data_IF_269518917935
#
_entry.id   IF_269518917935
#
_cell.length_a   1.000
_cell.length_b   1.000
_cell.length_c   1.000
_cell.angle_alpha   90.00
_cell.angle_beta   90.00
_cell.angle_gamma   90.00
#
_symmetry.space_group_name_H-M   'P 1'
#
loop_
_entity.id
_entity.type
_entity.pdbx_description
1 polymer ?
#
# COMPACT_ATOMS: atom_id res chain seq x y z
N UNK A 1 12.08 7.58 29.21
CA UNK A 1 11.06 7.88 27.99
C UNK A 1 11.52 6.87 26.59
N UNK A 2 10.20 6.15 26.74
CA UNK A 2 10.96 4.78 25.52
C UNK A 2 11.10 5.08 24.10
N UNK A 3 11.69 4.59 23.99
CA UNK A 3 12.26 4.24 22.33
C UNK A 3 11.67 3.89 21.47
N UNK A 4 11.09 4.19 20.32
CA UNK A 4 10.09 3.17 19.09
C UNK A 4 11.41 2.95 17.93
N UNK A 5 11.46 2.65 17.43
CA UNK A 5 12.38 1.95 16.44
C UNK A 5 11.77 1.19 15.42
N UNK A 6 10.62 0.66 16.09
CA UNK A 6 9.67 -0.67 15.19
C UNK A 6 8.39 0.11 14.95
N UNK A 7 7.48 -0.14 13.68
CA UNK A 7 5.83 0.51 13.99
C UNK A 7 5.31 -0.76 12.95
N UNK A 8 4.48 -1.63 13.56
CA UNK A 8 3.29 -2.44 12.79
C UNK A 8 2.45 -1.56 12.47
N UNK A 9 2.11 -1.49 11.18
CA UNK A 9 1.24 -0.99 10.78
C UNK A 9 -0.02 -1.70 10.62
N UNK A 10 -0.96 -1.96 11.31
CA UNK A 10 -1.74 -2.96 11.04
C UNK A 10 -3.50 -2.14 10.46
N UNK A 11 -3.34 -2.53 8.87
CA UNK A 11 -4.53 -1.66 7.93
C UNK A 11 -5.95 -2.69 7.88
N UNK A 12 -6.68 -2.36 8.62
CA UNK A 12 -7.70 -2.93 8.50
C UNK A 12 -7.95 -4.31 8.79
N UNK A 13 -8.00 -5.27 9.96
CA UNK A 13 -7.40 -6.22 10.50
C UNK A 13 -8.15 -7.14 10.14
N UNK A 14 -9.39 -6.60 9.61
CA UNK A 14 -10.69 -8.11 9.44
C UNK A 14 -10.22 -8.59 7.37
N UNK A 15 -10.24 -9.25 6.89
CA UNK A 15 -10.24 -9.39 5.21
C UNK A 15 -11.99 -9.17 5.34
N UNK A 16 -12.45 -9.05 4.17
CA UNK A 16 -13.90 -9.01 4.05
C UNK A 16 -14.42 -10.12 4.01
N UNK A 17 -13.52 -11.63 3.78
CA UNK A 17 -14.13 -12.71 3.72
C UNK A 17 -13.97 -12.97 5.24
N UNK A 18 -15.34 -13.29 5.78
CA UNK A 18 -15.64 -13.98 7.11
C UNK A 18 -15.02 -15.25 7.12
N UNK A 19 -14.75 -16.10 6.34
CA UNK A 19 -14.29 -17.29 6.36
C UNK A 19 -13.00 -17.13 6.44
N UNK A 20 -11.63 -16.24 6.04
CA UNK A 20 -10.37 -16.12 5.82
C UNK A 20 -10.17 -15.64 7.12
N UNK A 21 -10.91 -14.93 7.73
CA UNK A 21 -10.92 -13.95 9.02
C UNK A 21 -10.06 -14.86 10.30
N UNK A 22 -10.06 -16.15 10.58
CA UNK A 22 -9.76 -16.54 11.23
C UNK A 22 -7.86 -17.15 11.05
N UNK A 23 -7.74 -17.64 9.89
CA UNK A 23 -6.35 -17.69 9.15
C UNK A 23 -5.62 -16.76 9.14
N UNK A 24 -5.96 -15.31 9.26
CA UNK A 24 -5.04 -14.11 8.49
C UNK A 24 -4.99 -13.76 10.42
N UNK A 25 -5.90 -13.76 11.93
CA UNK A 25 -5.31 -13.69 13.32
C UNK A 25 -4.32 -15.00 13.25
N UNK A 26 -4.58 -16.21 12.85
CA UNK A 26 -3.37 -17.06 13.35
C UNK A 26 -1.91 -17.01 12.99
N UNK A 27 -1.93 -16.30 11.29
CA UNK A 27 -0.90 -15.42 11.03
C UNK A 27 -0.44 -14.34 11.61
N UNK A 28 -1.38 -13.26 12.32
CA UNK A 28 -0.71 -12.00 12.37
C UNK A 28 -0.56 -12.21 13.90
N UNK A 29 -0.91 -13.80 15.05
CA UNK A 29 -0.73 -14.05 16.58
C UNK A 29 0.86 -14.31 16.43
N UNK A 30 0.73 -15.69 15.25
CA UNK A 30 2.55 -15.93 15.52
C UNK A 30 3.35 -14.83 15.10
N UNK A 31 3.42 -13.68 14.14
CA UNK A 31 4.13 -12.79 13.72
C UNK A 31 4.02 -11.37 14.75
N UNK A 32 3.08 -11.12 15.66
CA UNK A 32 2.96 -9.89 16.43
C UNK A 32 3.65 -10.48 17.54
N UNK A 33 3.72 -11.71 18.35
CA UNK A 33 4.13 -12.52 19.08
C UNK A 33 5.60 -12.40 19.27
N UNK A 34 6.11 -12.41 17.77
CA UNK A 34 7.81 -12.37 18.06
C UNK A 34 7.82 -10.82 18.05
N UNK A 35 7.31 -9.91 16.97
CA UNK A 35 7.37 -8.78 17.13
C UNK A 35 7.59 -8.20 17.89
N UNK A 36 6.31 -8.55 19.40
CA UNK A 36 6.54 -7.71 20.39
C UNK A 36 7.59 -7.93 21.63
N UNK A 37 8.42 -8.67 21.47
CA UNK A 37 9.45 -9.24 22.28
C UNK A 37 10.73 -8.05 22.18
N UNK A 38 10.40 -7.60 21.16
CA UNK A 38 11.13 -6.43 20.73
C UNK A 38 10.60 -5.02 21.76
N UNK A 39 11.45 -4.67 23.04
CA UNK A 39 10.56 -4.09 23.53
C UNK A 39 10.27 -2.23 22.84
N UNK A 40 11.50 -2.31 22.14
CA UNK A 40 11.04 -0.76 20.68
C UNK A 40 10.09 -1.07 20.00
N UNK A 41 9.10 -2.11 19.56
CA UNK A 41 8.23 -2.26 18.73
C UNK A 41 6.87 -1.78 19.31
N UNK A 42 6.29 -1.10 18.44
CA UNK A 42 4.79 -0.39 18.65
C UNK A 42 4.21 -0.96 17.41
N UNK A 43 2.70 -1.13 17.56
CA UNK A 43 1.63 -1.66 17.10
C UNK A 43 0.59 -0.70 16.88
N UNK A 44 0.26 0.04 15.60
CA UNK A 44 -0.56 0.88 15.15
C UNK A 44 -2.05 0.53 14.43
N UNK A 45 -2.70 -0.01 14.97
CA UNK A 45 -4.05 -0.34 14.14
C UNK A 45 -5.12 0.52 13.99
N UNK A 46 -5.61 0.37 12.50
CA UNK A 46 -6.38 1.50 11.67
C UNK A 46 -7.22 0.25 11.34
N UNK A 47 -8.32 0.56 12.27
CA UNK A 47 -9.61 0.14 12.45
C UNK A 47 -10.60 0.62 11.56
N UNK A 48 -11.54 -0.24 10.50
CA UNK A 48 -12.75 0.58 10.51
C UNK A 48 -13.53 -0.53 11.61
N UNK A 49 -14.28 0.08 11.46
CA UNK A 49 -15.33 -0.59 13.14
C UNK A 49 -16.18 -1.44 13.42
N UNK A 50 -15.73 -2.50 12.58
CA UNK A 50 -16.91 -4.21 12.59
C UNK A 50 -16.49 -4.50 13.98
N UNK A 51 -17.70 -5.21 14.30
CA UNK A 51 -17.80 -5.83 16.45
C UNK A 51 -16.47 -6.78 16.65
N UNK A 52 -16.09 -7.32 15.33
CA UNK A 52 -15.10 -8.41 14.97
C UNK A 52 -13.77 -7.25 15.50
N UNK A 53 -13.54 -6.36 15.49
CA UNK A 53 -12.40 -5.69 16.08
C UNK A 53 -11.97 -5.70 17.38
N UNK A 54 -13.53 -6.14 18.34
CA UNK A 54 -13.47 -5.78 19.75
C UNK A 54 -12.23 -7.24 19.82
N UNK A 55 -12.58 -8.30 18.69
CA UNK A 55 -11.82 -9.53 19.46
C UNK A 55 -10.49 -8.95 19.46
N UNK A 56 -10.01 -8.60 17.90
CA UNK A 56 -8.80 -7.94 18.06
C UNK A 56 -7.80 -6.98 18.65
N UNK A 57 -8.73 -6.32 19.18
CA UNK A 57 -8.04 -4.63 19.64
C UNK A 57 -7.62 -5.29 20.98
N UNK A 58 -9.00 -6.15 21.72
CA UNK A 58 -8.49 -7.28 22.91
C UNK A 58 -6.80 -7.67 22.56
N UNK A 59 -6.74 -9.00 21.79
CA UNK A 59 -5.79 -9.65 21.28
C UNK A 59 -4.58 -8.64 21.52
N UNK A 60 -4.34 -7.71 20.64
CA UNK A 60 -3.52 -7.27 20.44
C UNK A 60 -3.06 -5.94 21.24
N UNK A 61 -3.73 -5.46 22.21
CA UNK A 61 -3.95 -4.37 23.18
C UNK A 61 -3.14 -5.52 24.48
N UNK A 62 -3.12 -6.65 24.53
CA UNK A 62 -3.28 -7.62 25.56
C UNK A 62 -1.47 -7.89 25.30
N UNK A 63 -1.53 -8.03 24.05
CA UNK A 63 0.41 -8.57 23.68
C UNK A 63 1.27 -7.31 23.75
N UNK A 64 0.55 -6.05 22.94
CA UNK A 64 1.70 -4.99 23.25
C UNK A 64 1.89 -3.95 24.83
N UNK A 65 0.46 -4.23 25.30
CA UNK A 65 0.20 -2.98 26.32
C UNK A 65 -0.15 -1.44 25.79
N UNK A 66 0.81 -0.51 26.72
CA UNK A 66 0.79 0.67 25.91
C UNK A 66 1.59 0.75 24.81
N UNK A 67 2.42 -0.20 24.04
CA UNK A 67 2.80 0.16 23.07
C UNK A 67 1.80 -0.14 21.54
N UNK A 68 0.08 -0.24 21.99
CA UNK A 68 -0.70 -0.80 21.18
C UNK A 68 -1.65 0.76 21.16
N UNK A 69 -1.50 1.29 19.95
CA UNK A 69 -2.37 2.58 19.42
C UNK A 69 -3.61 1.82 18.64
N UNK A 70 -4.26 2.24 18.78
CA UNK A 70 -5.71 1.62 17.99
C UNK A 70 -6.54 3.10 17.98
N UNK A 71 -7.03 3.34 16.41
CA UNK A 71 -7.37 4.34 15.81
C UNK A 71 -6.83 5.69 16.29
N UNK A 72 -5.75 6.21 16.33
CA UNK A 72 -5.43 7.50 17.11
C UNK A 72 -6.28 8.44 15.90
N UNK A 73 -6.72 8.97 16.36
CA UNK A 73 -7.30 10.32 15.54
C UNK A 73 -6.94 11.34 15.82
N UNK A 74 -6.29 12.48 15.44
CA UNK A 74 -5.86 14.15 15.96
C UNK A 74 -7.69 14.87 14.88
N UNK A 75 -7.97 15.74 15.77
CA UNK A 75 -8.77 16.78 14.76
C UNK A 75 -8.76 18.00 15.28
N UNK A 76 -7.69 18.34 15.93
CA UNK A 76 -7.17 19.94 15.98
C UNK A 76 -6.79 20.45 15.07
N UNK A 77 -6.82 22.07 15.02
CA UNK A 77 -6.51 22.81 14.61
C UNK A 77 -5.52 23.17 13.64
N UNK A 78 -4.60 22.52 14.15
CA UNK A 78 -3.11 22.28 13.68
C UNK A 78 -2.65 21.36 13.11
N UNK A 79 -3.66 19.97 13.06
CA UNK A 79 -3.33 18.95 12.56
C UNK A 79 -4.31 19.42 11.06
N UNK A 80 -5.62 20.25 11.11
CA UNK A 80 -6.57 20.41 9.71
C UNK A 80 -5.44 21.94 9.16
N UNK A 81 -4.52 22.42 9.46
CA UNK A 81 -4.10 23.26 8.82
C UNK A 81 -2.79 22.41 7.77
N UNK A 82 -2.45 21.68 8.48
CA UNK A 82 -1.31 20.28 7.87
C UNK A 82 -2.12 19.92 6.41
N UNK A 83 -3.82 19.23 6.35
CA UNK A 83 -4.31 19.38 5.37
C UNK A 83 -4.29 20.73 4.39
N UNK A 84 -4.74 21.51 5.05
CA UNK A 84 -4.59 22.91 4.06
C UNK A 84 -3.55 23.31 3.22
N UNK A 85 -2.10 23.00 3.82
CA UNK A 85 -0.84 23.04 3.24
C UNK A 85 -0.67 22.02 2.22
N UNK A 86 -0.95 20.75 2.45
CA UNK A 86 -0.98 19.53 1.40
C UNK A 86 -2.34 19.30 0.28
N UNK A 87 -3.33 20.76 0.37
CA UNK A 87 -3.97 21.00 -0.48
C UNK A 87 -3.29 21.47 -1.67
N UNK A 88 -2.68 22.76 -0.82
CA UNK A 88 -2.36 23.71 -1.38
C UNK A 88 -0.60 22.90 -2.53
N UNK A 89 0.09 22.48 -2.09
CA UNK A 89 0.94 21.68 -2.53
C UNK A 89 0.22 21.05 -3.75
N UNK A 90 -0.15 20.11 -3.20
CA UNK A 90 -0.93 19.77 -4.40
C UNK A 90 -1.68 20.30 -5.37
N UNK A 91 -2.53 21.32 -5.59
CA UNK A 91 -2.80 21.81 -6.51
C UNK A 91 -1.75 22.70 -7.38
N UNK A 92 -0.74 23.22 -6.39
CA UNK A 92 0.14 23.92 -7.17
C UNK A 92 1.09 22.84 -7.88
N UNK A 93 1.76 21.70 -7.70
CA UNK A 93 2.21 20.61 -8.22
C UNK A 93 1.85 19.71 -9.23
N UNK A 94 0.32 19.60 -8.98
CA UNK A 94 -0.37 18.81 -9.93
C UNK A 94 -1.05 19.55 -10.60
N UNK A 95 -1.59 20.79 -10.43
CA UNK A 95 -2.74 21.31 -11.30
C UNK A 95 -4.14 20.75 -11.04
N UNK A 96 -4.42 19.79 -10.09
CA UNK A 96 -4.87 18.73 -9.67
C UNK A 96 -6.61 19.44 -9.09
N UNK A 97 -6.92 20.53 -9.59
CA UNK A 97 -8.02 21.50 -9.63
C UNK A 97 -9.89 20.57 -9.87
N UNK A 98 -9.72 19.59 -10.35
CA UNK A 98 -10.58 19.09 -10.74
C UNK A 98 -11.40 17.44 -10.42
N UNK A 99 -12.48 17.53 -9.46
CA UNK A 99 -13.88 16.60 -8.97
C UNK A 99 -12.57 15.11 -8.36
N UNK A 100 -12.37 14.61 -9.63
CA UNK A 100 -11.53 13.63 -9.78
C UNK A 100 -9.98 13.24 -9.55
N UNK A 101 -9.41 14.35 -9.12
CA UNK A 101 -7.61 14.79 -8.63
C UNK A 101 -8.12 14.83 -7.16
N UNK A 102 -8.79 14.58 -6.27
CA UNK A 102 -9.17 15.05 -4.90
C UNK A 102 -9.67 13.70 -4.12
N UNK A 103 -9.44 12.19 -4.76
CA UNK A 103 -9.52 11.31 -4.02
C UNK A 103 -8.25 10.87 -3.23
N UNK A 104 -6.86 11.34 -3.61
CA UNK A 104 -5.91 10.92 -3.09
C UNK A 104 -6.05 11.66 -1.85
N UNK A 105 -6.35 13.30 -2.05
CA UNK A 105 -6.64 14.16 -0.43
C UNK A 105 -7.35 13.99 0.03
N UNK A 106 -8.52 12.98 -0.35
CA UNK A 106 -9.54 12.49 0.78
C UNK A 106 -8.86 11.45 1.64
N UNK A 107 -7.69 10.58 0.81
CA UNK A 107 -7.14 9.29 1.72
C UNK A 107 -6.54 10.47 2.40
N UNK A 108 -5.28 11.43 2.33
CA UNK A 108 -4.34 12.12 2.59
C UNK A 108 -5.11 12.37 3.75
N UNK A 109 -5.73 13.03 4.12
CA UNK A 109 -6.48 13.70 5.04
C UNK A 109 -6.77 12.98 6.30
N UNK A 110 -7.50 11.48 5.82
CA UNK A 110 -7.02 10.40 7.15
C UNK A 110 -5.72 9.51 7.58
N UNK A 111 -4.80 10.00 6.55
CA UNK A 111 -3.70 9.72 6.79
C UNK A 111 -2.65 10.20 7.58
N UNK A 112 -3.04 11.79 7.77
CA UNK A 112 -2.31 12.96 8.37
C UNK A 112 -2.94 12.89 9.76
N UNK A 113 -4.40 12.59 10.33
CA UNK A 113 -4.92 12.62 11.43
C UNK A 113 -4.33 11.75 11.71
N UNK A 114 -4.54 10.47 11.55
CA UNK A 114 -3.99 9.06 12.53
C UNK A 114 -2.27 9.08 12.67
N UNK A 115 -1.72 9.83 11.55
CA UNK A 115 -0.43 10.35 11.66
C UNK A 115 -0.24 11.08 13.00
N UNK A 116 -0.80 12.06 13.34
CA UNK A 116 -0.89 13.03 14.24
C UNK A 116 -1.58 12.48 15.65
N UNK A 117 -2.29 12.14 15.70
CA UNK A 117 -3.15 11.49 16.07
C UNK A 117 -1.95 10.23 17.17
N UNK A 118 -1.16 9.63 16.14
CA UNK A 118 -0.41 8.68 16.71
C UNK A 118 1.09 9.35 17.64
N UNK A 119 1.40 10.54 16.91
CA UNK A 119 2.05 11.02 17.94
C UNK A 119 1.98 11.61 18.87
N UNK A 120 0.68 12.19 19.10
CA UNK A 120 0.23 12.70 20.65
C UNK A 120 0.24 11.51 21.44
N UNK A 121 -0.67 10.50 20.99
CA UNK A 121 -0.62 8.91 21.77
C UNK A 121 0.66 8.59 22.25
N UNK A 122 1.84 8.13 21.07
CA UNK A 122 3.03 8.10 21.60
C UNK A 122 3.74 8.86 22.57
N UNK A 123 4.02 10.79 22.60
CA UNK A 123 4.13 11.23 23.50
C UNK A 123 3.67 11.40 24.95
N UNK A 124 1.80 10.98 24.92
CA UNK A 124 1.32 11.35 26.14
C UNK A 124 1.60 9.89 27.14
N UNK A 125 1.82 8.75 26.64
CA UNK A 125 2.75 7.60 26.98
C UNK A 125 3.78 7.57 27.20
N UNK A 126 4.42 8.70 27.12
CA UNK A 126 5.98 8.69 27.17
C UNK A 126 7.13 7.88 26.26
N UNK A 127 6.43 7.80 24.83
CA UNK A 127 7.53 7.38 23.62
C UNK A 127 8.03 8.33 22.90
N UNK A 128 8.95 8.06 22.38
CA UNK A 128 9.52 8.71 21.09
C UNK A 128 9.53 7.80 19.86
N UNK A 129 10.29 8.34 19.16
CA UNK A 129 10.49 7.96 18.24
C UNK A 129 11.54 8.66 16.99
N UNK A 130 12.48 8.68 16.11
CA UNK A 130 13.36 9.38 15.44
C UNK A 130 13.00 8.98 13.79
N UNK A 131 12.28 10.39 13.30
CA UNK A 131 12.26 9.57 11.80
C UNK A 131 13.57 8.28 10.59
N UNK A 132 14.32 8.64 11.54
CA UNK A 132 15.98 8.38 10.48
C UNK A 132 15.70 7.11 10.81
N UNK A 133 15.25 6.52 12.12
CA UNK A 133 15.40 5.27 12.62
C UNK A 133 14.23 4.36 12.49
N UNK A 134 13.16 5.15 12.76
CA UNK A 134 11.52 4.22 12.73
C UNK A 134 11.67 3.15 11.51
N UNK A 135 11.64 1.83 11.44
CA UNK A 135 10.93 1.28 10.65
C UNK A 135 9.46 0.93 10.61
N UNK A 136 9.08 1.04 9.64
CA UNK A 136 7.61 0.75 9.38
C UNK A 136 7.29 -0.39 8.93
N UNK A 137 6.77 -1.56 9.29
CA UNK A 137 5.68 -2.72 9.08
C UNK A 137 4.02 -3.19 8.51
N UNK A 138 3.72 -2.59 7.38
CA UNK A 138 2.69 -2.44 7.07
C UNK A 138 1.70 -3.89 6.80
N UNK A 139 0.61 -4.02 7.23
CA UNK A 139 0.03 -5.44 6.76
C UNK A 139 -1.59 -5.12 6.90
N UNK A 140 -2.08 -6.01 6.01
CA UNK A 140 -3.65 -6.00 6.34
C UNK A 140 -4.19 -6.12 5.52
N UNK A 141 -5.73 -5.74 5.57
CA UNK A 141 -6.56 -5.71 3.98
C UNK A 141 -6.61 -4.86 2.87
N UNK A 142 -6.53 -4.79 1.79
CA UNK A 142 -6.63 -3.60 0.74
C UNK A 142 -7.89 -3.69 0.21
N UNK A 143 -8.57 -3.05 1.37
CA UNK A 143 -10.11 -2.75 0.82
C UNK A 143 -10.04 -1.58 -0.19
N UNK A 144 -10.12 -1.31 -1.25
CA UNK A 144 -10.67 -0.85 -2.67
C UNK A 144 -8.90 0.26 -2.20
N UNK A 145 -7.77 -0.40 -2.49
CA UNK A 145 -6.34 0.39 -2.10
C UNK A 145 -6.04 0.67 -0.43
N UNK A 146 -6.72 0.54 0.21
CA UNK A 146 -6.21 1.19 1.90
C UNK A 146 -4.99 0.25 2.06
N UNK A 147 -4.49 -0.55 2.01
CA UNK A 147 -3.11 -1.35 2.40
C UNK A 147 -1.86 -0.42 1.82
N UNK A 148 -2.15 -0.16 0.26
CA UNK A 148 -1.04 0.69 0.02
C UNK A 148 -1.33 1.96 -0.06
N UNK A 149 -2.62 2.34 0.03
CA UNK A 149 -2.73 4.23 0.25
C UNK A 149 -2.01 4.21 1.87
N UNK A 150 -1.96 3.47 2.42
CA UNK A 150 -1.87 3.67 4.06
C UNK A 150 -0.79 3.66 4.50
N UNK A 151 -0.43 2.05 4.11
CA UNK A 151 1.43 2.02 4.06
C UNK A 151 2.03 2.88 3.42
N UNK A 152 2.02 3.55 2.59
CA UNK A 152 2.86 4.85 1.88
C UNK A 152 2.13 6.60 2.67
N UNK A 153 1.26 6.73 2.72
CA UNK A 153 0.98 8.07 3.09
C UNK A 153 1.20 8.26 4.66
N UNK A 154 0.82 7.33 5.54
CA UNK A 154 0.66 7.47 6.94
C UNK A 154 2.37 7.56 7.42
N UNK A 155 3.18 6.79 6.51
CA UNK A 155 4.73 6.75 6.93
C UNK A 155 5.44 8.00 6.20
N UNK A 156 4.46 8.67 5.57
CA UNK A 156 5.08 9.89 5.04
C UNK A 156 4.97 11.15 5.94
N UNK A 157 3.79 11.30 6.27
CA UNK A 157 3.37 11.82 7.39
C UNK A 157 4.30 11.57 8.97
N UNK A 158 4.56 10.44 9.55
CA UNK A 158 5.62 10.26 10.70
C UNK A 158 6.82 10.96 10.02
N UNK A 159 6.84 11.42 9.12
CA UNK A 159 8.64 12.07 8.07
C UNK A 159 9.40 11.03 7.88
N UNK A 160 9.34 9.59 8.28
CA UNK A 160 10.08 8.55 7.95
C UNK A 160 11.13 8.85 6.58
N UNK A 161 12.28 8.46 6.55
CA UNK A 161 13.05 8.27 5.36
C UNK A 161 13.23 7.34 4.92
N UNK A 162 13.25 6.03 5.83
CA UNK A 162 12.95 4.89 5.05
C UNK A 162 11.97 4.17 4.72
N UNK A 163 11.67 3.53 3.37
CA UNK A 163 10.83 2.95 2.99
C UNK A 163 9.77 1.59 3.91
N UNK A 164 8.56 2.05 4.39
CA UNK A 164 7.87 0.82 4.74
C UNK A 164 7.75 -0.28 4.18
N UNK A 165 7.97 -1.32 4.84
CA UNK A 165 7.79 -3.08 4.38
C UNK A 165 6.39 -3.15 4.84
N UNK A 166 5.91 -3.60 3.13
CA UNK A 166 4.69 -4.10 3.44
C UNK A 166 4.89 -5.78 3.38
N UNK A 167 3.92 -6.49 3.78
CA UNK A 167 3.81 -7.91 4.48
C UNK A 167 2.68 -8.85 3.94
N UNK A 168 3.01 -9.02 2.76
CA UNK A 168 1.91 -9.60 1.60
C UNK A 168 1.80 -10.87 2.26
N UNK A 169 2.32 -11.52 2.98
CA UNK A 169 2.56 -13.01 3.52
C UNK A 169 1.55 -12.82 4.36
N UNK A 170 0.77 -12.04 5.51
CA UNK A 170 0.49 -11.56 6.11
C UNK A 170 -1.26 -11.73 5.80
N UNK A 171 -1.25 -11.14 5.00
CA UNK A 171 -2.58 -10.70 4.11
C UNK A 171 -2.63 -11.39 2.46
N UNK A 172 -3.60 -12.64 2.29
CA UNK A 172 -2.89 -12.54 0.63
C UNK A 172 -4.05 -12.25 0.16
N UNK A 173 -5.61 -11.61 0.68
CA UNK A 173 -6.64 -10.79 0.23
C UNK A 173 -6.24 -9.56 0.49
N UNK A 174 -4.91 -9.12 0.07
CA UNK A 174 -4.54 -7.81 0.04
C UNK A 174 -4.60 -7.21 -1.10
N UNK A 175 -5.97 -7.78 -2.03
CA UNK A 175 -6.51 -7.01 -3.07
C UNK A 175 -5.86 -7.28 -4.26
N UNK A 176 -5.02 -8.08 -4.32
CA UNK A 176 -4.49 -8.29 -5.42
C UNK A 176 -5.07 -8.99 -6.12
N UNK A 177 -5.50 -8.34 -7.97
CA UNK A 177 -6.73 -8.51 -8.66
C UNK A 177 -6.78 -10.32 -8.93
N UNK A 178 -5.66 -10.89 -8.79
CA UNK A 178 -5.49 -12.66 -9.15
C UNK A 178 -5.24 -12.93 -7.37
N UNK A 179 -6.06 -14.63 -7.35
CA UNK A 179 -5.66 -15.27 -6.34
C UNK A 179 -4.59 -16.00 -6.26
N UNK A 180 -3.46 -15.68 -5.63
CA UNK A 180 -2.07 -16.42 -5.95
C UNK A 180 -1.56 -16.78 -4.69
N UNK A 181 -0.25 -17.45 -4.80
CA UNK A 181 0.60 -17.91 -3.89
C UNK A 181 1.65 -16.46 -3.61
N UNK A 182 2.02 -15.73 -2.71
CA UNK A 182 3.15 -15.13 -2.44
C UNK A 182 4.56 -15.70 -2.31
N UNK A 183 5.41 -15.25 -3.62
CA UNK A 183 6.63 -16.06 -3.68
C UNK A 183 7.87 -14.98 -2.56
N UNK A 184 8.16 -13.62 -3.55
CA UNK A 184 8.82 -13.17 -2.88
C UNK A 184 8.31 -11.80 -3.03
N UNK A 185 9.32 -10.72 -2.26
CA UNK A 185 9.52 -9.23 -2.54
C UNK A 185 11.22 -8.64 -2.23
N UNK A 186 10.87 -7.38 -3.28
CA UNK A 186 12.12 -6.36 -3.33
C UNK A 186 11.67 -5.42 -3.54
N UNK A 187 12.52 -4.13 -2.23
CA UNK A 187 12.85 -2.92 -2.19
C UNK A 187 13.53 -2.70 -3.56
N UNK A 188 13.14 -1.66 -4.73
CA UNK A 188 13.55 -1.06 -5.71
C UNK A 188 13.73 0.27 -5.35
N UNK A 189 14.42 1.45 -6.04
CA UNK A 189 14.66 2.30 -5.89
C UNK A 189 13.13 3.56 -5.54
N UNK A 190 13.40 4.43 -5.03
CA UNK A 190 12.42 5.66 -4.79
C UNK A 190 11.49 4.97 -4.10
N UNK A 191 11.81 4.20 -3.25
CA UNK A 191 10.82 3.49 -2.45
C UNK A 191 9.69 2.76 -3.20
N UNK A 192 10.02 1.76 -3.66
CA UNK A 192 8.79 1.26 -5.11
C UNK A 192 9.42 -0.19 -4.19
N UNK A 193 8.00 -1.17 -3.95
CA UNK A 193 8.11 -2.65 -3.96
C UNK A 193 7.81 -3.21 -5.18
N UNK A 194 9.03 -4.57 -5.72
CA UNK A 194 7.89 -5.96 -6.78
C UNK A 194 7.98 -6.56 -5.78
N UNK A 195 6.97 -7.16 -5.99
CA UNK A 195 6.33 -8.59 -5.48
C UNK A 195 5.81 -9.51 -6.26
N UNK A 196 6.28 -10.98 -5.98
CA UNK A 196 6.38 -11.56 -6.87
C UNK A 196 4.99 -12.63 -6.44
N UNK A 197 4.52 -13.20 -7.24
CA UNK A 197 3.33 -14.60 -7.31
C UNK A 197 3.19 -15.78 -8.05
N UNK A 198 2.60 -16.57 -7.48
CA UNK A 198 1.89 -17.84 -8.30
C UNK A 198 0.55 -18.05 -8.43
N UNK A 199 0.17 -17.67 -9.46
CA UNK A 199 -1.39 -17.77 -9.35
C UNK A 199 -1.88 -19.09 -9.42
N UNK A 200 -3.11 -19.10 -9.19
CA UNK A 200 -3.69 -20.55 -9.27
C UNK A 200 -3.75 -21.60 -10.48
N UNK A 201 -3.76 -21.31 -11.30
CA UNK A 201 -3.36 -21.52 -13.18
C UNK A 201 -2.24 -22.21 -13.36
N UNK A 202 -1.15 -21.81 -12.48
CA UNK A 202 0.52 -21.77 -12.36
C UNK A 202 1.12 -20.71 -13.03
N UNK A 203 0.66 -19.90 -13.20
CA UNK A 203 1.39 -18.82 -13.84
C UNK A 203 1.88 -17.67 -12.84
N UNK A 204 3.27 -16.94 -13.16
CA UNK A 204 3.65 -16.58 -12.26
C UNK A 204 3.08 -14.79 -12.81
N UNK A 205 3.24 -14.03 -11.81
CA UNK A 205 2.75 -12.70 -12.02
C UNK A 205 3.72 -11.66 -10.94
N UNK A 206 3.83 -10.39 -10.99
CA UNK A 206 4.44 -9.14 -10.41
C UNK A 206 3.30 -8.37 -10.18
N UNK A 207 3.50 -7.51 -9.29
CA UNK A 207 2.76 -6.18 -8.89
C UNK A 207 4.17 -4.95 -8.73
N UNK A 208 3.85 -3.74 -8.59
CA UNK A 208 4.50 -2.60 -7.88
C UNK A 208 4.06 -1.64 -7.24
N UNK A 209 4.43 -1.51 -5.90
CA UNK A 209 3.87 -0.67 -5.31
C UNK A 209 4.64 0.41 -4.85
N UNK A 210 4.37 1.77 -4.74
CA UNK A 210 5.09 2.85 -3.83
C UNK A 210 4.68 2.43 -2.08
N UNK A 211 6.04 2.49 -1.25
CA UNK A 211 6.00 1.99 -0.34
C UNK A 211 6.12 3.80 0.59
N UNK A 212 6.74 5.11 -0.25
CA UNK A 212 6.76 6.17 1.04
C UNK A 212 6.30 7.16 -0.36
N UNK A 213 5.39 7.71 -0.63
CA UNK A 213 5.03 9.01 -1.31
C UNK A 213 3.88 9.42 -0.73
N UNK A 214 4.45 10.96 -0.50
CA UNK A 214 2.92 11.89 -0.38
C UNK A 214 2.38 12.03 -1.29
N UNK A 215 0.78 12.73 -1.32
CA UNK A 215 -0.04 12.79 -2.06
C UNK A 215 0.20 13.94 -3.30
N UNK A 216 0.86 14.95 -3.08
CA UNK A 216 1.25 16.02 -3.63
C UNK A 216 2.13 15.50 -4.68
N UNK A 217 3.62 14.73 -4.25
CA UNK A 217 4.06 14.63 -5.26
C UNK A 217 3.41 13.19 -6.90
N UNK A 218 3.93 13.72 -8.31
CA UNK A 218 3.54 12.80 -8.68
C UNK A 218 4.01 11.26 -8.36
N UNK A 219 3.01 10.24 -9.35
CA UNK A 219 3.14 8.80 -9.52
C UNK A 219 4.20 8.61 -10.06
N UNK A 220 4.86 7.40 -9.71
CA UNK A 220 5.96 6.86 -10.35
C UNK A 220 5.81 5.64 -11.56
N UNK A 221 6.15 5.72 -12.46
CA UNK A 221 6.53 4.61 -13.60
C UNK A 221 7.59 3.63 -13.38
N UNK A 222 7.33 2.53 -13.47
CA UNK A 222 8.15 1.18 -13.69
C UNK A 222 8.66 0.81 -15.31
N UNK A 223 9.94 1.05 -15.36
CA UNK A 223 10.29 0.45 -17.13
C UNK A 223 10.53 -1.21 -16.66
N UNK A 224 10.08 -1.79 -17.14
CA UNK A 224 10.80 -3.19 -17.43
C UNK A 224 11.34 -3.89 -18.84
N UNK A 225 12.08 -4.72 -18.94
CA UNK A 225 12.62 -5.87 -20.20
C UNK A 225 11.50 -6.50 -20.74
N UNK A 226 10.49 -6.40 -21.74
CA UNK A 226 8.97 -6.78 -21.72
C UNK A 226 8.65 -6.47 -23.38
N UNK A 227 8.62 -7.40 -23.97
CA UNK A 227 7.52 -7.98 -25.20
C UNK A 227 6.25 -8.11 -24.73
N UNK A 228 5.08 -8.08 -25.90
CA UNK A 228 3.63 -8.40 -25.56
C UNK A 228 4.18 -9.81 -25.70
N UNK A 229 5.24 -10.48 -26.44
CA UNK A 229 4.90 -11.53 -26.65
C UNK A 229 5.23 -12.85 -25.30
N UNK A 230 6.38 -12.12 -24.79
CA UNK A 230 6.46 -12.62 -23.31
C UNK A 230 5.93 -12.27 -21.86
N UNK A 231 5.30 -11.50 -21.96
CA UNK A 231 4.60 -11.19 -20.92
C UNK A 231 2.97 -10.18 -21.50
N UNK A 232 2.34 -10.98 -20.67
CA UNK A 232 1.00 -9.88 -20.57
C UNK A 232 0.58 -8.97 -19.32
N UNK A 233 0.32 -7.98 -19.73
CA UNK A 233 0.23 -6.68 -18.54
C UNK A 233 -1.27 -6.63 -18.43
N UNK A 234 -1.85 -6.77 -17.85
CA UNK A 234 -2.95 -6.69 -17.09
C UNK A 234 -3.41 -5.59 -16.35
N UNK A 235 -4.11 -4.27 -16.89
CA UNK A 235 -4.35 -2.94 -15.83
C UNK A 235 -5.89 -3.33 -15.34
N UNK A 236 -5.81 -3.08 -13.82
CA UNK A 236 -6.79 -3.54 -13.13
C UNK A 236 -6.94 -2.24 -12.13
N UNK A 237 -7.93 -1.69 -11.96
CA UNK A 237 -8.67 -1.07 -11.23
C UNK A 237 -8.80 -1.48 -9.44
N UNK A 238 -7.76 -0.33 -9.30
CA UNK A 238 -7.83 -1.05 -7.75
C UNK A 238 -9.50 -0.59 -6.86
N UNK A 239 -10.04 -0.23 -7.33
CA UNK A 239 -11.65 0.30 -7.07
C UNK A 239 -12.11 0.73 -8.35
N UNK A 240 -13.18 0.04 -8.52
CA UNK A 240 -13.93 0.11 -9.44
C UNK A 240 -14.80 1.68 -10.43
N UNK A 241 -14.42 2.26 -9.63
CA UNK A 241 -14.55 3.77 -9.92
C UNK A 241 -13.66 4.03 -11.26
N UNK A 242 -12.05 3.76 -11.03
CA UNK A 242 -11.21 3.99 -12.26
C UNK A 242 -11.42 3.53 -13.70
N UNK A 243 -11.73 4.45 -14.77
CA UNK A 243 -12.23 4.00 -15.82
C UNK A 243 -10.61 3.48 -16.33
N UNK A 244 -10.75 2.13 -16.71
CA UNK A 244 -9.37 1.28 -17.05
C UNK A 244 -8.78 2.04 -17.90
N UNK A 245 -8.01 2.90 -18.42
CA UNK A 245 -7.15 3.27 -19.13
C UNK A 245 -6.03 2.36 -19.52
N UNK A 246 -6.38 1.41 -20.36
CA UNK A 246 -4.96 0.91 -20.96
C UNK A 246 -3.94 1.44 -21.83
N UNK A 247 -4.06 2.82 -21.96
CA UNK A 247 -3.12 4.02 -22.04
C UNK A 247 -2.15 3.65 -21.69
N UNK A 248 -2.39 3.48 -20.14
CA UNK A 248 -1.23 3.52 -19.67
C UNK A 248 0.24 2.95 -19.42
N UNK A 249 -0.30 1.88 -20.42
CA UNK A 249 0.87 0.75 -20.49
C UNK A 249 1.49 1.32 -22.29
N UNK A 250 2.77 1.02 -22.06
CA UNK A 250 2.92 1.87 -23.46
C UNK A 250 4.53 0.46 -23.66
N UNK A 251 4.60 0.25 -24.90
CA UNK A 251 5.54 -0.66 -25.17
C UNK A 251 6.47 -0.12 -25.99
N UNK A 252 7.69 0.05 -26.07
CA UNK A 252 9.00 1.25 -26.88
C UNK A 252 10.40 0.19 -26.92
N UNK A 253 10.74 -0.55 -27.74
CA UNK A 253 12.04 -0.91 -27.94
C UNK A 253 12.18 -2.32 -27.22
N UNK A 254 11.17 -3.11 -26.97
CA UNK A 254 11.23 -4.21 -26.12
C UNK A 254 11.04 -3.96 -24.68
N UNK A 255 10.57 -2.45 -24.70
CA UNK A 255 10.31 -2.10 -23.14
C UNK A 255 9.02 -1.92 -23.02
N UNK A 256 8.40 -2.17 -21.95
CA UNK A 256 7.11 -2.01 -21.24
C UNK A 256 7.36 -0.80 -20.02
N UNK A 257 6.39 -0.10 -20.27
CA UNK A 257 6.51 1.10 -19.33
C UNK A 257 5.20 1.62 -18.59
N UNK A 258 4.75 1.17 -17.54
CA UNK A 258 3.35 1.15 -16.88
C UNK A 258 3.07 2.23 -15.56
N UNK A 259 2.75 2.62 -14.99
CA UNK A 259 2.57 3.52 -13.66
C UNK A 259 2.72 2.42 -12.55
N UNK A 260 3.20 2.72 -11.36
CA UNK A 260 3.28 2.15 -10.09
C UNK A 260 1.94 1.65 -9.27
N UNK A 261 1.51 1.26 -8.75
CA UNK A 261 0.45 1.54 -7.84
C UNK A 261 0.60 2.12 -6.61
N UNK A 262 -0.16 3.20 -6.72
CA UNK A 262 -0.06 3.87 -5.33
C UNK A 262 -1.29 3.85 -4.34
N UNK A 263 -2.48 3.05 -4.82
CA UNK A 263 -3.96 2.45 -4.39
C UNK A 263 -4.72 3.98 -3.93
N UNK A 264 -4.25 5.29 -5.01
CA UNK A 264 -5.26 6.59 -4.75
C UNK A 264 -5.23 7.27 -6.23
N UNK A 265 -4.57 7.43 -7.12
CA UNK A 265 -4.31 7.69 -8.27
C UNK A 265 -4.08 6.40 -9.66
N UNK A 266 -3.15 5.54 -9.16
CA UNK A 266 -2.36 4.92 -9.85
C UNK A 266 -3.14 3.34 -10.52
N UNK A 267 -3.53 3.00 -11.04
CA UNK A 267 -4.00 1.88 -11.49
C UNK A 267 -3.26 0.44 -10.87
N UNK A 268 -3.98 -0.36 -10.60
CA UNK A 268 -3.06 -2.07 -10.32
C UNK A 268 -2.41 -2.12 -11.36
N UNK A 269 -1.48 -2.62 -11.98
CA UNK A 269 -1.06 -3.37 -12.97
C UNK A 269 -0.69 -4.40 -12.43
N UNK A 270 -0.69 -5.69 -13.16
CA UNK A 270 -0.22 -6.95 -13.47
C UNK A 270 0.47 -7.52 -14.02
N UNK A 271 1.92 -7.76 -13.96
CA UNK A 271 2.46 -8.67 -15.25
C UNK A 271 2.54 -9.68 -14.96
N UNK A 272 2.08 -10.29 -15.98
CA UNK A 272 1.96 -11.95 -15.90
C UNK A 272 3.17 -12.65 -17.21
N UNK A 273 4.00 -13.70 -16.07
CA UNK A 273 4.86 -14.43 -17.44
C UNK A 273 4.11 -15.50 -17.99
N UNK A 274 4.30 -15.37 -19.61
CA UNK A 274 3.43 -16.07 -20.41
C UNK A 274 4.10 -17.65 -20.36
N UNK A 275 5.42 -17.85 -19.55
CA UNK A 275 5.96 -18.78 -20.08
C UNK A 275 6.54 -19.49 -18.57
N UNK A 276 6.96 -20.64 -18.27
CA UNK A 276 6.94 -21.04 -17.21
C UNK A 276 8.06 -20.47 -16.39
N UNK A 277 9.01 -20.01 -16.51
CA UNK A 277 10.03 -19.50 -16.78
C UNK A 277 10.52 -18.83 -14.99
N UNK A 278 10.49 -18.76 -14.18
CA UNK A 278 10.58 -17.98 -12.90
C UNK A 278 11.74 -17.18 -12.79
N UNK A 279 12.35 -17.92 -13.09
CA UNK A 279 14.38 -17.42 -12.98
C UNK A 279 14.61 -16.45 -13.58
N UNK A 280 13.76 -16.31 -14.67
CA UNK A 280 13.67 -15.18 -16.12
C UNK A 280 12.83 -13.70 -15.43
N UNK A 281 11.61 -14.23 -15.10
CA UNK A 281 10.72 -13.21 -15.03
C UNK A 281 11.34 -12.90 -13.48
N UNK A 282 11.25 -13.40 -12.59
CA UNK A 282 12.52 -13.09 -11.58
C UNK A 282 12.88 -11.68 -11.43
N UNK A 283 14.32 -11.77 -12.67
CA UNK A 283 15.27 -11.11 -12.99
C UNK A 283 15.01 -9.70 -13.63
N UNK A 284 13.88 -9.98 -14.49
CA UNK A 284 13.64 -9.26 -15.21
C UNK A 284 12.93 -8.18 -13.93
N UNK A 285 11.63 -8.40 -13.64
CA UNK A 285 10.93 -7.87 -12.70
C UNK A 285 11.76 -7.13 -11.89
N UNK A 286 11.86 -7.95 -11.12
CA UNK A 286 13.58 -7.10 -10.21
C UNK A 286 14.50 -6.43 -11.13
N UNK A 287 14.84 -6.18 -12.29
CA UNK A 287 15.48 -5.39 -12.93
C UNK A 287 14.77 -3.80 -13.31
N UNK A 288 13.65 -4.04 -12.71
CA UNK A 288 12.70 -2.94 -13.51
C UNK A 288 13.31 -1.44 -13.07
N UNK A 289 13.67 0.05 -14.06
CA UNK A 289 14.15 0.60 -13.60
C UNK A 289 12.68 1.62 -13.25
N UNK A 290 12.95 2.33 -11.98
CA UNK A 290 11.37 3.09 -11.23
C UNK A 290 12.07 4.99 -12.04
N UNK A 291 11.45 5.75 -12.69
CA UNK A 291 10.94 6.79 -13.01
C UNK A 291 9.81 7.54 -12.64
N UNK A 292 10.32 8.85 -12.46
CA UNK A 292 9.29 9.62 -12.34
C UNK A 292 8.29 10.19 -13.44
N UNK A 293 7.02 10.01 -13.49
CA UNK A 293 6.24 10.95 -14.27
C UNK A 293 6.24 12.42 -14.52
N UNK A 294 6.52 12.20 -15.94
CA UNK A 294 6.82 13.33 -16.38
C UNK A 294 5.94 14.03 -17.39
N UNK A 295 4.88 13.18 -17.73
CA UNK A 295 4.08 13.45 -18.66
C UNK A 295 2.93 14.39 -17.90
N UNK A 296 2.40 15.38 -18.28
CA UNK A 296 1.80 16.80 -18.01
C UNK A 296 0.44 15.51 -17.98
N UNK A 297 0.03 14.54 -18.68
CA UNK A 297 -1.30 14.13 -18.11
C UNK A 297 -1.50 13.37 -17.33
N UNK A 298 -1.93 13.87 -16.34
CA UNK A 298 -2.48 13.56 -15.18
C UNK A 298 -4.12 12.55 -14.94
N UNK A 299 -4.40 12.25 -16.37
CA UNK A 299 -5.55 11.75 -16.72
C UNK A 299 -5.93 10.39 -16.51
N UNK A 300 -5.64 10.12 -15.42
CA UNK A 300 -6.80 8.94 -14.71
C UNK A 300 -8.10 9.33 -13.93
N UNK A 301 -9.31 9.40 -14.61
CA UNK A 301 -10.68 9.69 -14.42
C UNK A 301 -11.16 8.66 -14.01
N UNK A 302 -11.37 9.32 -13.16
CA UNK A 302 -12.27 8.22 -11.47
C UNK A 302 -13.85 8.85 -10.85
N UNK A 303 -14.73 7.94 -10.99
CA UNK A 303 -16.17 8.40 -9.96
C UNK A 303 -15.85 7.75 -8.43
N UNK A 304 -16.78 7.47 -7.84
CA UNK A 304 -17.55 7.07 -6.22
C UNK A 304 -17.90 5.83 -6.42
N UNK A 305 -17.98 5.11 -5.46
CA UNK A 305 -18.33 3.38 -5.41
C UNK A 305 -17.33 2.32 -4.86
N UNK A 306 -17.44 1.82 -4.31
CA UNK A 306 -16.90 0.46 -3.39
C UNK A 306 -16.44 -0.76 -4.14
N UNK A 307 -16.02 -1.25 -5.38
CA UNK A 307 -15.88 -2.50 -5.90
C UNK A 307 -15.04 -2.68 -6.60
N UNK A 308 -14.01 -3.71 -6.28
CA UNK A 308 -12.97 -4.76 -7.26
C UNK A 308 -13.34 -5.73 -7.75
N UNK A 309 -13.50 -5.58 -9.12
CA UNK A 309 -14.20 -7.15 -10.06
C UNK A 309 -12.83 -8.08 -10.28
N UNK A 310 -12.88 -9.10 -9.49
CA UNK A 310 -11.81 -10.02 -9.87
C UNK A 310 -11.18 -9.91 -11.72
N UNK A 311 -10.17 -10.24 -11.57
CA UNK A 311 -9.47 -10.71 -13.31
C UNK A 311 -9.73 -11.64 -13.33
N UNK A 312 -10.80 -11.93 -14.43
CA UNK A 312 -10.67 -13.09 -15.15
C UNK A 312 -9.41 -13.43 -15.87
N UNK A 313 -8.77 -14.40 -15.41
CA UNK A 313 -7.92 -14.96 -15.86
C UNK A 313 -8.48 -15.67 -17.85
N UNK A 314 -9.09 -15.74 -18.23
CA UNK A 314 -9.95 -16.31 -19.20
C UNK A 314 -9.41 -15.69 -20.65
N UNK A 315 -8.97 -14.82 -20.36
CA UNK A 315 -8.19 -13.92 -21.44
C UNK A 315 -6.55 -13.85 -21.46
N UNK A 316 -5.84 -14.94 -20.22
CA UNK A 316 -4.89 -15.83 -20.35
C UNK A 316 -4.27 -16.95 -21.30
N UNK A 317 -5.49 -17.35 -21.25
CA UNK A 317 -5.27 -18.56 -22.19
C UNK A 317 -4.92 -18.55 -23.39
#
# INVERSE_FOLDING_TARGET
MGKISKLYLMIHPTPRNAQKVRLYFERWEEYLSEAVADPEAALCVLSNSPPQMAEVSTTVSKLFGDRCFIDPDDWSDETKLKYVEVVDKTFAVRGAHGKHGTYGLWTDRNAIRWAEGLKMDLAARGFTYSPNDLQVFAFGAMWGGCMTKYAALMPSHLGVERTPEILPELCHDAGYSVDGEYLEKRELNNHVWAFLFKANNGSYFAQFMEGLRPVWERPKLARIQATPDDYFIHVGAYNGLIALDASSVSFDAGKALFPVMDGYLSPNVTVFCRDDDYSAFKQAMFAAEIVADRSGNNGVRVGLLPYQAPASLDAFC
#
